data_IF_396952467395
#
_entry.id   IF_396952467395
#
_cell.length_a   1.000
_cell.length_b   1.000
_cell.length_c   1.000
_cell.angle_alpha   90.00
_cell.angle_beta   90.00
_cell.angle_gamma   90.00
#
_symmetry.space_group_name_H-M   'P 1'
#
loop_
_entity.id
_entity.type
_entity.pdbx_description
1 polymer ?
#
# COMPACT_ATOMS: atom_id res chain seq x y z
N UNK A 1 -6.52 14.94 5.92
CA UNK A 1 -6.40 14.28 4.05
C UNK A 1 -6.40 13.31 3.92
N UNK A 2 -7.56 12.47 3.11
CA UNK A 2 -7.12 10.84 2.84
C UNK A 2 -6.72 10.92 1.65
N UNK A 3 -6.01 9.74 1.92
CA UNK A 3 -4.82 9.12 0.44
C UNK A 3 -5.50 7.75 0.12
N UNK A 4 -5.69 7.19 -0.85
CA UNK A 4 -5.93 5.53 -1.32
C UNK A 4 -5.18 5.15 -2.42
N UNK A 5 -4.44 3.65 -2.02
CA UNK A 5 -4.59 3.14 -3.27
C UNK A 5 -5.29 2.03 -3.47
N UNK A 6 -5.77 1.60 -5.01
CA UNK A 6 -6.85 1.47 -5.69
C UNK A 6 -5.99 0.09 -6.66
N UNK A 7 -5.90 -1.23 -6.60
CA UNK A 7 -5.30 -1.90 -7.97
C UNK A 7 -6.19 -1.65 -9.30
N UNK A 8 -5.49 -1.90 -9.81
CA UNK A 8 -6.38 -2.16 -11.59
C UNK A 8 -6.63 -3.58 -11.68
N UNK A 9 -6.34 -4.49 -11.12
CA UNK A 9 -6.28 -5.91 -10.75
C UNK A 9 -6.33 -6.32 -9.84
N UNK A 10 -6.78 -7.96 -8.94
CA UNK A 10 -6.64 -8.34 -7.48
C UNK A 10 -5.12 -8.08 -7.53
N UNK A 11 -4.16 -7.72 -6.19
CA UNK A 11 -3.14 -8.29 -6.08
C UNK A 11 -3.07 -9.67 -5.43
N UNK A 12 -2.26 -10.32 -6.00
CA UNK A 12 -1.65 -12.04 -4.71
C UNK A 12 -2.02 -11.72 -3.92
N UNK A 13 -2.30 -12.06 -2.65
CA UNK A 13 -2.07 -11.74 -1.40
C UNK A 13 -0.82 -11.97 -0.98
N UNK A 14 0.05 -13.28 -0.97
CA UNK A 14 0.77 -13.92 -0.72
C UNK A 14 2.06 -12.76 -1.05
N UNK A 15 2.05 -12.58 -2.66
CA UNK A 15 2.95 -11.38 -3.07
C UNK A 15 3.17 -9.94 -2.01
N UNK A 16 1.82 -9.35 -1.68
CA UNK A 16 1.50 -8.38 -0.65
C UNK A 16 2.02 -8.75 0.47
N UNK A 17 1.89 -9.80 1.07
CA UNK A 17 2.64 -10.57 2.60
C UNK A 17 3.97 -10.38 2.12
N UNK A 18 4.45 -10.62 0.95
CA UNK A 18 5.78 -10.39 0.73
C UNK A 18 6.57 -9.27 0.82
N UNK A 19 6.35 -8.48 0.12
CA UNK A 19 6.43 -7.06 0.06
C UNK A 19 6.76 -6.37 2.03
N UNK A 20 5.51 -6.89 2.05
CA UNK A 20 5.23 -6.29 3.49
C UNK A 20 6.10 -6.67 4.61
N UNK A 21 6.87 -8.08 4.43
CA UNK A 21 7.73 -8.43 5.47
C UNK A 21 9.25 -7.87 5.48
N UNK A 22 9.40 -7.33 4.24
CA UNK A 22 10.71 -6.71 3.44
C UNK A 22 11.00 -5.30 4.14
N UNK A 23 9.32 -4.59 4.56
CA UNK A 23 9.36 -3.11 4.11
C UNK A 23 8.17 -2.92 5.24
N UNK A 24 7.60 -3.54 6.75
CA UNK A 24 6.36 -3.39 7.47
C UNK A 24 7.02 -1.97 8.88
N UNK A 25 8.55 -2.03 8.87
CA UNK A 25 8.86 -1.27 9.66
C UNK A 25 9.84 -0.42 9.37
N UNK A 26 10.01 0.03 7.69
CA UNK A 26 10.99 1.03 7.66
C UNK A 26 10.31 2.18 8.02
N UNK A 27 9.23 2.79 8.12
CA UNK A 27 8.39 4.19 8.54
C UNK A 27 7.37 3.38 8.97
N UNK A 28 7.18 4.96 10.14
CA UNK A 28 6.17 4.85 11.14
C UNK A 28 4.83 4.86 10.22
N UNK A 29 3.32 3.68 10.85
CA UNK A 29 1.94 4.29 9.91
C UNK A 29 2.34 3.64 8.74
N UNK A 30 3.51 2.74 7.86
CA UNK A 30 3.27 1.94 6.92
C UNK A 30 3.06 0.30 7.30
N UNK A 31 3.25 -0.26 8.27
CA UNK A 31 2.48 -1.18 8.48
C UNK A 31 1.02 -1.42 8.57
N UNK A 32 0.52 -0.64 8.77
CA UNK A 32 -1.13 -0.65 9.05
C UNK A 32 -1.46 -0.30 7.93
N UNK A 33 -0.68 0.40 6.88
CA UNK A 33 -1.52 0.76 5.55
C UNK A 33 -1.23 -0.55 4.55
N UNK A 34 0.02 -1.22 5.00
CA UNK A 34 0.12 -3.49 4.46
C UNK A 34 -1.06 -4.08 5.18
N UNK A 35 -1.09 -3.53 6.29
CA UNK A 35 -2.20 -5.10 6.77
C UNK A 35 -3.82 -4.61 6.62
N UNK A 36 -3.80 -3.64 6.36
CA UNK A 36 -5.33 -2.91 5.04
C UNK A 36 -5.30 -3.91 3.58
N UNK A 37 -3.95 -3.94 3.00
CA UNK A 37 -3.52 -4.02 1.56
C UNK A 37 -4.04 -5.39 1.81
N UNK A 38 -3.04 -6.43 3.06
CA UNK A 38 -3.83 -8.05 2.83
C UNK A 38 -5.21 -8.54 3.00
N UNK A 39 -5.69 -7.62 3.59
CA UNK A 39 -7.25 -7.75 4.22
C UNK A 39 -8.13 -7.42 3.63
N UNK A 40 -7.94 -5.94 2.72
CA UNK A 40 -9.07 -5.63 1.54
C UNK A 40 -8.47 -5.08 0.37
N UNK A 41 -7.15 -5.42 0.22
CA UNK A 41 -7.07 -5.34 -1.60
C UNK A 41 -6.92 -3.89 -1.86
N UNK A 42 -6.72 -2.95 -0.80
CA UNK A 42 -7.05 -1.30 -0.61
C UNK A 42 -6.07 -0.74 0.89
N UNK A 43 -6.01 0.51 0.55
CA UNK A 43 -5.38 1.04 2.17
C UNK A 43 -5.59 2.40 2.00
N UNK A 44 -5.79 2.92 3.10
CA UNK A 44 -6.30 4.70 3.07
C UNK A 44 -5.29 4.75 4.22
N UNK A 45 -4.69 6.02 3.76
CA UNK A 45 -3.29 6.80 4.59
C UNK A 45 -3.80 8.36 4.86
N UNK A 46 -3.59 9.06 5.82
CA UNK A 46 -3.80 10.52 6.38
C UNK A 46 -2.06 11.07 6.05
N UNK A 47 -1.36 10.05 5.78
CA UNK A 47 0.37 11.29 5.68
C UNK A 47 0.34 10.86 4.29
N UNK A 48 0.38 11.83 3.64
CA UNK A 48 1.55 11.50 1.96
C UNK A 48 2.51 10.67 2.07
N UNK A 49 3.57 11.06 2.98
CA UNK A 49 4.86 10.51 2.80
C UNK A 49 4.87 8.73 2.72
N UNK A 50 3.97 8.23 3.61
CA UNK A 50 3.38 6.83 3.93
C UNK A 50 2.86 5.86 3.12
N UNK A 51 1.83 6.25 2.22
CA UNK A 51 0.87 6.19 1.21
C UNK A 51 2.25 6.24 -0.25
N UNK A 52 3.06 7.24 -0.42
CA UNK A 52 3.83 7.39 -1.72
C UNK A 52 4.71 6.21 -1.81
N UNK A 53 5.23 5.36 -0.38
CA UNK A 53 6.32 4.48 -0.21
C UNK A 53 5.46 3.65 0.20
N UNK A 54 4.27 3.12 0.32
CA UNK A 54 3.68 1.90 -0.04
C UNK A 54 3.25 1.74 -1.61
N UNK A 55 2.99 2.44 -1.75
CA UNK A 55 2.80 2.78 -3.93
C UNK A 55 4.20 2.38 -4.38
N UNK A 56 4.86 3.25 -3.94
CA UNK A 56 6.61 2.61 -4.46
C UNK A 56 6.90 1.54 -4.51
N UNK A 57 6.80 0.95 -3.15
CA UNK A 57 7.04 -0.68 -2.97
C UNK A 57 6.35 -1.80 -3.76
N UNK A 58 5.22 -1.20 -3.63
CA UNK A 58 4.52 -2.32 -4.33
C UNK A 58 4.73 -2.18 -6.26
N UNK A 59 4.81 -1.11 -6.79
CA UNK A 59 5.27 -0.44 -8.39
C UNK A 59 6.45 -0.96 -8.44
N UNK A 60 7.40 -1.05 -7.64
CA UNK A 60 8.75 -2.33 -7.53
C UNK A 60 8.87 -3.96 -8.12
N UNK A 61 7.61 -4.39 -7.88
CA UNK A 61 6.79 -5.68 -8.01
C UNK A 61 6.15 -5.57 -9.07
N UNK A 62 6.49 -4.62 -9.91
CA UNK A 62 5.09 -4.33 -11.11
C UNK A 62 3.76 -4.59 -11.17
N UNK A 63 3.02 -4.28 -9.71
CA UNK A 63 1.67 -3.86 -9.48
C UNK A 63 1.52 -2.79 -9.89
N UNK A 64 0.18 -2.80 -11.01
CA UNK A 64 -0.21 -1.86 -11.45
C UNK A 64 -1.41 -1.08 -10.51
N UNK A 65 -0.88 -0.09 -10.16
CA UNK A 65 -2.14 0.93 -8.74
C UNK A 65 -2.01 2.12 -9.45
N UNK A 66 -3.49 2.78 -8.64
CA UNK A 66 -3.88 4.13 -8.19
C UNK A 66 -3.89 4.60 -7.57
N UNK A 67 -3.09 5.90 -7.34
CA UNK A 67 -3.18 6.24 -6.03
C UNK A 67 -4.18 7.92 -6.16
N UNK A 68 -5.39 7.85 -5.38
CA UNK A 68 -6.16 8.93 -5.55
C UNK A 68 -6.36 9.81 -4.16
N UNK A 69 -6.37 11.19 -4.01
CA UNK A 69 -6.64 12.14 -2.83
C UNK A 69 -7.96 11.78 -2.77
N UNK A 70 -8.41 11.98 -1.53
CA UNK A 70 -9.94 11.56 -1.38
C UNK A 70 -10.10 12.54 -0.71
N UNK A 71 -11.36 13.80 -0.71
CA UNK A 71 -11.33 14.51 0.32
C UNK A 71 -11.94 14.80 1.81
#
# INVERSE_FOLDING_TARGET
MNYRILFKDRPDPELIKEIASKHYRDMEGIGDLYDQLIEKSSCDGEEAAEIYYVAYTLALKDLELILVRVN
#
